data_IF_624140260828
#
_entry.id   IF_624140260828
#
_cell.length_a   1.000
_cell.length_b   1.000
_cell.length_c   1.000
_cell.angle_alpha   90.00
_cell.angle_beta   90.00
_cell.angle_gamma   90.00
#
_symmetry.space_group_name_H-M   'P 1'
#
loop_
_entity.id
_entity.type
_entity.pdbx_description
1 polymer ?
#
# COMPACT_ATOMS: atom_id res chain seq x y z
N UNK A 1 -45.29 -10.08 11.50
CA UNK A 1 -45.15 -9.77 10.12
C UNK A 1 -43.71 -10.85 9.99
N UNK A 2 -44.06 -11.68 8.45
CA UNK A 2 -43.40 -12.65 8.13
C UNK A 2 -41.87 -11.62 7.75
N UNK A 3 -40.70 -11.88 8.23
CA UNK A 3 -39.20 -11.21 8.10
C UNK A 3 -38.44 -11.70 7.11
N UNK A 4 -38.94 -12.38 5.64
CA UNK A 4 -38.40 -12.47 4.28
C UNK A 4 -37.64 -11.52 3.89
N UNK A 5 -36.39 -11.32 3.39
CA UNK A 5 -35.52 -10.74 2.79
C UNK A 5 -36.03 -10.27 1.82
N UNK A 6 -36.08 -8.95 1.63
CA UNK A 6 -36.42 -8.47 0.26
C UNK A 6 -35.05 -8.57 -0.86
N UNK A 7 -33.74 -8.83 -0.53
CA UNK A 7 -32.89 -9.22 -1.46
C UNK A 7 -32.18 -10.80 -0.05
N UNK A 8 -31.57 -11.75 -1.26
CA UNK A 8 -30.92 -12.82 -0.78
C UNK A 8 -29.20 -12.26 -1.29
N UNK A 9 -28.38 -12.02 -0.38
CA UNK A 9 -27.22 -12.14 -0.72
C UNK A 9 -26.60 -13.50 -0.22
N UNK A 10 -25.91 -14.05 -1.37
CA UNK A 10 -24.67 -15.31 -1.33
C UNK A 10 -23.24 -14.80 -0.76
N UNK A 11 -22.42 -15.52 0.56
CA UNK A 11 -21.63 -15.67 0.97
C UNK A 11 -20.81 -16.70 0.88
N UNK A 12 -19.61 -16.93 0.97
CA UNK A 12 -18.50 -17.78 1.50
C UNK A 12 -17.57 -17.52 2.45
N UNK A 13 -18.09 -16.18 3.22
CA UNK A 13 -16.88 -16.15 3.92
C UNK A 13 -16.94 -16.31 5.72
N UNK A 14 -18.51 -15.73 5.83
CA UNK A 14 -19.04 -16.05 7.30
C UNK A 14 -20.68 -15.68 7.53
N UNK A 15 -20.65 -16.40 8.54
CA UNK A 15 -22.54 -16.31 8.85
C UNK A 15 -22.41 -16.22 10.14
N UNK A 16 -23.63 -16.10 11.06
CA UNK A 16 -23.60 -15.93 12.52
C UNK A 16 -25.19 -16.47 12.80
N UNK A 17 -25.52 -17.19 13.57
CA UNK A 17 -26.32 -17.86 14.82
C UNK A 17 -26.68 -17.08 16.03
N UNK A 18 -27.42 -17.42 16.96
CA UNK A 18 -27.72 -16.81 18.21
C UNK A 18 -26.22 -17.17 19.04
N UNK A 19 -25.92 -18.58 18.74
CA UNK A 19 -24.79 -19.14 19.46
C UNK A 19 -23.70 -19.09 19.29
N UNK A 20 -23.03 -18.73 18.08
CA UNK A 20 -22.13 -19.05 17.28
C UNK A 20 -21.61 -17.88 15.81
N UNK A 21 -20.52 -17.20 16.00
CA UNK A 21 -20.16 -16.61 14.53
C UNK A 21 -19.09 -17.56 13.94
N UNK A 22 -19.22 -18.16 12.30
CA UNK A 22 -18.45 -19.05 11.83
C UNK A 22 -17.65 -18.29 10.71
N UNK A 23 -16.41 -18.73 10.40
CA UNK A 23 -15.47 -17.40 9.93
C UNK A 23 -15.06 -19.05 8.77
N UNK A 24 -15.36 -18.78 7.57
CA UNK A 24 -14.82 -20.24 6.57
C UNK A 24 -14.48 -21.57 7.14
N UNK A 25 -16.42 -21.76 7.77
CA UNK A 25 -16.67 -23.30 8.63
C UNK A 25 -15.85 -23.12 9.57
N UNK A 26 -15.15 -22.50 10.21
CA UNK A 26 -14.91 -22.87 12.06
C UNK A 26 -15.18 -21.41 12.87
N UNK A 27 -15.93 -22.19 13.89
CA UNK A 27 -16.31 -21.53 14.71
C UNK A 27 -15.03 -20.75 15.30
N UNK A 28 -15.19 -19.15 15.30
CA UNK A 28 -14.31 -18.37 15.66
C UNK A 28 -14.23 -18.11 16.99
N UNK A 29 -15.41 -18.25 17.92
CA UNK A 29 -14.65 -18.80 19.10
C UNK A 29 -13.74 -19.94 19.41
N UNK A 30 -14.45 -21.02 19.07
CA UNK A 30 -13.58 -22.69 19.37
C UNK A 30 -12.13 -22.00 18.85
N UNK A 31 -11.68 -21.10 17.64
CA UNK A 31 -10.82 -20.76 16.88
C UNK A 31 -9.76 -20.30 17.94
N UNK A 32 -10.35 -19.58 19.04
CA UNK A 32 -9.58 -18.33 20.32
C UNK A 32 -9.05 -19.20 20.82
N UNK A 33 -10.52 -20.25 21.58
CA UNK A 33 -9.64 -21.12 23.00
C UNK A 33 -8.82 -21.83 22.16
N UNK A 34 -8.26 -22.69 20.94
CA UNK A 34 -7.71 -23.39 20.15
C UNK A 34 -6.54 -22.95 19.93
N UNK A 35 -6.51 -21.38 20.59
CA UNK A 35 -4.77 -20.92 20.60
C UNK A 35 -4.74 -20.84 19.03
N UNK A 36 -5.34 -20.50 18.37
CA UNK A 36 -4.96 -19.97 16.79
C UNK A 36 -4.81 -18.27 16.57
N UNK A 37 -3.66 -18.01 16.40
CA UNK A 37 -3.08 -16.55 16.19
C UNK A 37 -4.32 -15.96 15.83
N UNK A 38 -4.11 -14.35 15.87
CA UNK A 38 -4.33 -13.12 14.50
C UNK A 38 -3.87 -13.60 13.60
N UNK A 39 -2.96 -13.89 13.19
CA UNK A 39 -2.54 -13.99 11.92
C UNK A 39 -3.27 -15.58 10.90
N UNK A 40 -3.65 -16.63 12.05
CA UNK A 40 -4.10 -17.60 11.63
C UNK A 40 -5.69 -17.26 11.05
N UNK A 41 -6.08 -16.84 11.35
CA UNK A 41 -7.48 -16.00 11.62
C UNK A 41 -7.61 -15.20 10.20
N UNK A 42 -6.73 -14.61 9.87
CA UNK A 42 -6.55 -13.30 8.95
C UNK A 42 -6.33 -14.84 7.25
N UNK A 43 -5.16 -15.44 7.75
CA UNK A 43 -5.02 -16.62 6.72
C UNK A 43 -6.08 -16.76 6.10
N UNK A 44 -6.69 -17.74 7.56
CA UNK A 44 -8.07 -18.40 7.21
C UNK A 44 -8.82 -17.52 6.57
N UNK A 45 -9.51 -16.11 6.67
CA UNK A 45 -10.36 -15.39 6.37
C UNK A 45 -10.12 -15.23 4.79
N UNK A 46 -8.74 -14.97 4.29
CA UNK A 46 -8.27 -14.69 2.71
C UNK A 46 -8.13 -16.30 1.79
N UNK A 47 -7.77 -17.08 2.70
CA UNK A 47 -7.46 -18.23 1.81
C UNK A 47 -8.20 -19.70 2.44
N UNK A 48 -9.33 -19.78 3.19
CA UNK A 48 -10.31 -20.80 3.77
C UNK A 48 -9.28 -21.85 3.51
N UNK A 49 -8.74 -21.73 4.58
CA UNK A 49 -7.76 -23.01 5.26
C UNK A 49 -6.90 -22.74 6.40
N UNK A 50 -6.80 -23.13 7.13
CA UNK A 50 -5.72 -22.93 8.39
C UNK A 50 -4.31 -23.39 7.64
N UNK A 51 -3.58 -22.25 8.00
CA UNK A 51 -1.97 -21.95 7.54
C UNK A 51 -1.09 -23.08 8.19
N UNK A 52 -0.22 -23.91 7.31
CA UNK A 52 1.24 -24.49 7.98
C UNK A 52 1.64 -23.16 9.30
N UNK A 53 2.47 -23.78 10.33
CA UNK A 53 3.16 -23.09 11.05
C UNK A 53 4.42 -21.99 10.32
N UNK A 54 4.73 -22.34 9.18
CA UNK A 54 5.72 -21.79 8.61
C UNK A 54 5.13 -20.54 7.27
N UNK A 55 3.28 -21.07 7.05
CA UNK A 55 3.06 -19.48 6.55
C UNK A 55 2.75 -18.93 7.60
N UNK A 56 2.03 -19.20 8.55
CA UNK A 56 1.84 -18.41 10.04
C UNK A 56 2.72 -17.47 10.65
N UNK A 57 4.22 -17.97 10.21
CA UNK A 57 5.27 -17.46 10.78
C UNK A 57 5.34 -16.07 9.87
N UNK A 58 5.45 -16.37 8.71
CA UNK A 58 5.95 -15.51 6.79
C UNK A 58 4.64 -14.58 7.07
N UNK A 59 3.43 -14.72 7.70
CA UNK A 59 2.34 -13.58 8.02
C UNK A 59 2.90 -12.94 8.78
N UNK A 60 2.94 -13.15 10.22
CA UNK A 60 3.62 -12.48 11.35
C UNK A 60 4.92 -11.66 11.12
N UNK A 61 5.46 -12.21 10.64
CA UNK A 61 7.06 -11.58 10.52
C UNK A 61 6.95 -10.65 9.16
N UNK A 62 6.05 -10.53 8.25
CA UNK A 62 5.96 -9.74 7.21
C UNK A 62 4.63 -8.35 8.00
N UNK A 63 3.71 -8.63 8.57
CA UNK A 63 3.13 -7.91 9.31
C UNK A 63 3.78 -7.31 10.40
N UNK A 64 4.97 -8.11 10.77
CA UNK A 64 5.67 -6.65 11.97
C UNK A 64 6.64 -6.28 11.29
N UNK A 65 7.26 -6.27 9.94
CA UNK A 65 8.01 -5.85 9.46
C UNK A 65 7.28 -4.46 8.65
N UNK A 66 5.91 -4.79 8.19
CA UNK A 66 5.07 -3.77 7.12
C UNK A 66 4.32 -2.81 8.64
N UNK A 67 4.15 -2.95 9.85
CA UNK A 67 3.40 -2.37 10.56
C UNK A 67 3.68 -0.94 10.78
N UNK A 68 4.89 -0.39 10.89
CA UNK A 68 5.21 1.10 11.31
C UNK A 68 6.13 1.63 9.98
N UNK A 69 6.31 2.71 9.38
CA UNK A 69 6.96 3.06 8.55
C UNK A 69 7.06 4.90 9.02
N UNK A 70 7.07 5.44 10.06
CA UNK A 70 7.27 6.66 10.60
C UNK A 70 6.21 7.86 9.73
N UNK A 71 6.99 8.66 9.25
CA UNK A 71 6.22 9.75 8.88
C UNK A 71 6.40 9.59 6.52
N UNK A 72 5.06 8.42 6.42
CA UNK A 72 4.90 8.10 5.51
C UNK A 72 3.35 8.54 4.89
N UNK A 73 3.24 8.89 3.70
CA UNK A 73 1.87 9.49 3.69
C UNK A 73 0.99 9.15 4.32
N UNK A 74 0.41 8.01 4.76
CA UNK A 74 -0.25 7.14 5.54
C UNK A 74 -0.15 7.40 6.62
N UNK A 75 0.49 7.87 7.30
CA UNK A 75 0.91 8.37 8.68
C UNK A 75 0.55 10.35 8.53
N UNK A 76 1.00 10.81 7.93
CA UNK A 76 0.74 12.02 7.16
C UNK A 76 -1.16 12.49 7.64
N UNK A 77 -1.61 11.26 6.32
CA UNK A 77 -3.07 11.78 6.26
C UNK A 77 -3.69 11.32 7.81
N UNK A 78 -3.48 10.11 8.56
CA UNK A 78 -4.07 10.05 9.56
C UNK A 78 -3.83 11.40 11.06
N UNK A 79 -2.84 11.56 10.97
CA UNK A 79 -2.28 13.09 11.70
C UNK A 79 -2.68 14.57 11.35
N UNK A 80 -3.03 14.46 9.79
CA UNK A 80 -3.65 15.57 9.30
C UNK A 80 -5.13 15.70 9.73
N UNK A 81 -5.55 14.47 9.08
CA UNK A 81 -7.21 14.53 9.54
C UNK A 81 -7.33 14.22 11.02
N UNK A 82 -6.70 13.77 12.09
CA UNK A 82 -6.74 13.89 13.64
C UNK A 82 -6.13 15.95 13.92
N UNK A 83 -6.24 16.47 13.09
CA UNK A 83 -6.36 17.99 13.47
C UNK A 83 -7.72 18.20 13.69
N UNK A 84 -8.61 17.96 12.66
CA UNK A 84 -9.81 18.39 12.79
C UNK A 84 -10.77 17.79 13.50
N UNK A 85 -10.26 17.17 14.25
CA UNK A 85 -11.39 16.46 15.51
C UNK A 85 -12.17 15.31 14.81
N UNK A 86 -11.99 14.60 13.99
CA UNK A 86 -13.26 13.85 13.61
C UNK A 86 -13.20 12.71 15.00
N UNK A 87 -14.19 11.36 14.42
CA UNK A 87 -14.23 10.86 14.86
C UNK A 87 -12.83 9.38 14.54
N UNK A 88 -11.74 9.30 15.36
CA UNK A 88 -10.72 8.63 15.17
C UNK A 88 -10.53 7.06 14.44
N UNK A 89 -11.46 6.46 14.15
CA UNK A 89 -11.82 6.05 12.46
C UNK A 89 -11.66 6.57 11.58
N UNK A 90 -12.11 7.77 10.69
CA UNK A 90 -11.94 8.41 10.01
C UNK A 90 -10.09 8.69 9.79
N UNK A 91 -9.45 8.89 10.83
CA UNK A 91 -7.78 8.70 10.75
C UNK A 91 -7.36 7.91 9.74
N UNK A 92 -7.72 6.58 10.48
CA UNK A 92 -7.37 5.47 10.03
C UNK A 92 -7.85 5.23 8.32
N UNK A 93 -9.14 5.22 8.29
CA UNK A 93 -9.93 5.38 7.11
C UNK A 93 -8.76 6.02 6.05
N UNK A 94 -8.07 7.59 6.41
CA UNK A 94 -7.61 8.04 5.99
C UNK A 94 -6.18 7.98 5.08
N UNK A 95 -5.51 7.49 6.23
CA UNK A 95 -4.39 6.45 6.29
C UNK A 95 -4.50 5.34 5.27
N UNK A 96 -5.78 4.78 5.12
CA UNK A 96 -5.46 3.65 4.36
C UNK A 96 -5.52 3.97 2.80
N UNK A 97 -6.64 4.83 2.33
CA UNK A 97 -6.42 5.76 1.03
C UNK A 97 -5.41 6.16 0.36
N UNK A 98 -4.26 6.75 1.39
CA UNK A 98 -3.65 6.87 0.72
C UNK A 98 -2.58 5.59 0.00
N UNK A 99 -2.66 4.57 0.29
CA UNK A 99 -2.17 3.21 -0.20
C UNK A 99 -2.43 3.37 -1.83
N UNK A 100 -1.49 3.19 -2.89
CA UNK A 100 -2.05 3.20 -4.27
C UNK A 100 -0.94 3.34 -5.26
N UNK A 101 -0.51 3.95 -6.49
CA UNK A 101 0.26 3.25 -7.29
C UNK A 101 2.15 3.51 -6.69
N UNK A 102 1.80 4.64 -5.81
CA UNK A 102 3.47 5.15 -4.94
C UNK A 102 3.48 4.77 -4.30
N UNK A 103 2.58 4.87 -3.32
CA UNK A 103 2.83 4.37 -1.56
C UNK A 103 2.45 3.25 -1.46
N UNK A 104 3.15 2.25 -1.46
CA UNK A 104 3.00 0.80 -1.63
C UNK A 104 2.29 0.32 -2.48
N UNK A 105 2.40 0.13 -3.89
CA UNK A 105 1.92 -0.10 -5.05
C UNK A 105 2.38 -2.09 -5.15
N UNK A 106 1.63 -2.54 -3.84
CA UNK A 106 2.02 -4.35 -4.18
C UNK A 106 1.01 -4.85 -5.05
N UNK A 107 -0.13 -4.67 -5.27
CA UNK A 107 -0.87 -5.21 -6.20
C UNK A 107 -0.28 -5.46 -7.40
N UNK A 108 0.50 -3.99 -8.01
CA UNK A 108 1.03 -3.81 -9.34
C UNK A 108 1.97 -5.15 -9.33
N UNK A 109 2.96 -4.62 -8.46
CA UNK A 109 4.24 -5.74 -8.35
C UNK A 109 3.95 -7.34 -8.10
N UNK A 110 2.76 -7.43 -7.43
CA UNK A 110 2.19 -8.64 -7.93
C UNK A 110 1.65 -9.25 -9.06
N UNK A 111 1.11 -8.59 -9.83
CA UNK A 111 0.41 -8.86 -10.95
C UNK A 111 1.43 -8.71 -12.28
N UNK A 112 2.50 -7.68 -11.62
CA UNK A 112 3.41 -8.18 -12.73
C UNK A 112 4.64 -9.29 -12.96
N UNK A 113 4.61 -10.00 -11.31
CA UNK A 113 5.33 -10.96 -11.57
C UNK A 113 4.15 -11.97 -11.92
N UNK A 114 3.10 -12.13 -11.45
CA UNK A 114 1.94 -13.15 -12.59
C UNK A 114 2.16 -13.39 -13.68
N UNK A 115 2.05 -12.00 -14.67
CA UNK A 115 2.32 -11.84 -15.78
C UNK A 115 3.19 -12.56 -16.30
N UNK A 116 4.51 -12.11 -15.95
CA UNK A 116 5.55 -13.20 -16.53
C UNK A 116 5.79 -14.31 -16.19
N UNK A 117 5.51 -14.74 -14.86
CA UNK A 117 5.57 -16.42 -15.09
C UNK A 117 4.50 -17.01 -15.93
N UNK A 118 3.36 -16.71 -15.47
CA UNK A 118 2.52 -17.08 -16.72
C UNK A 118 3.23 -17.11 -18.02
N UNK A 119 3.58 -16.32 -18.53
CA UNK A 119 4.35 -16.03 -19.97
C UNK A 119 5.93 -16.89 -20.20
N UNK A 120 6.39 -17.11 -19.08
CA UNK A 120 7.28 -18.37 -19.10
C UNK A 120 7.11 -19.76 -18.85
N UNK A 121 5.68 -19.83 -18.56
CA UNK A 121 5.15 -21.33 -18.92
C UNK A 121 4.93 -21.55 -20.21
N UNK A 122 4.06 -20.65 -20.65
CA UNK A 122 3.11 -20.38 -22.16
C UNK A 122 4.46 -20.64 -22.90
N UNK A 123 5.88 -19.95 -22.80
CA UNK A 123 6.70 -19.64 -24.17
C UNK A 123 7.81 -21.01 -23.66
N UNK A 124 7.58 -21.91 -22.77
CA UNK A 124 9.05 -22.82 -22.34
C UNK A 124 9.97 -22.45 -22.00
N UNK A 125 9.90 -21.43 -21.09
CA UNK A 125 11.31 -20.54 -20.74
C UNK A 125 11.14 -20.58 -19.42
N UNK A 126 12.53 -20.73 -18.87
CA UNK A 126 12.76 -20.57 -16.89
C UNK A 126 12.57 -19.58 -16.87
N UNK A 127 12.30 -19.17 -15.54
CA UNK A 127 12.20 -18.07 -14.59
C UNK A 127 13.67 -16.85 -14.66
N UNK A 128 14.90 -17.38 -14.91
CA UNK A 128 15.67 -16.88 -15.22
C UNK A 128 15.84 -15.72 -16.16
N UNK A 129 15.22 -16.98 -17.12
CA UNK A 129 15.22 -16.18 -19.03
C UNK A 129 14.15 -14.97 -19.02
N UNK A 130 12.92 -15.02 -18.37
CA UNK A 130 11.87 -14.34 -18.22
C UNK A 130 12.08 -13.17 -17.27
N UNK A 131 12.72 -13.29 -16.55
CA UNK A 131 13.48 -12.02 -15.50
C UNK A 131 14.12 -11.20 -16.16
N UNK A 132 14.73 -11.94 -16.92
CA UNK A 132 15.62 -10.87 -18.16
C UNK A 132 14.91 -10.00 -18.92
N UNK A 133 13.89 -10.91 -19.45
CA UNK A 133 12.83 -10.13 -20.57
C UNK A 133 12.33 -9.41 -20.38
N UNK A 134 11.58 -9.34 -18.97
CA UNK A 134 10.62 -8.61 -18.08
C UNK A 134 11.84 -7.22 -17.29
N UNK A 135 12.55 -7.36 -17.47
CA UNK A 135 13.54 -6.36 -16.88
C UNK A 135 13.83 -5.25 -18.06
N UNK A 136 14.58 -5.82 -19.46
CA UNK A 136 14.64 -5.26 -20.29
C UNK A 136 13.44 -4.52 -21.06
N UNK A 137 12.34 -5.55 -20.82
CA UNK A 137 11.24 -4.50 -21.78
C UNK A 137 10.44 -3.70 -20.80
N UNK A 138 10.75 -3.45 -19.02
CA UNK A 138 10.56 -2.54 -18.49
C UNK A 138 11.41 -1.33 -18.86
N UNK A 139 12.61 -1.08 -18.96
CA UNK A 139 13.80 -0.35 -18.80
C UNK A 139 13.55 0.21 -20.22
N UNK A 140 13.48 -0.56 -21.24
CA UNK A 140 13.56 0.00 -22.83
C UNK A 140 12.45 0.77 -22.40
N UNK A 141 11.47 0.52 -22.05
CA UNK A 141 9.85 1.10 -22.37
C UNK A 141 10.03 2.61 -21.33
N UNK A 142 11.00 2.51 -20.12
CA UNK A 142 11.17 3.90 -19.35
C UNK A 142 10.47 3.90 -18.14
N UNK A 143 9.90 2.54 -17.91
CA UNK A 143 8.62 1.74 -16.95
C UNK A 143 9.80 1.46 -15.91
N UNK A 144 9.64 1.89 -14.26
CA UNK A 144 9.80 1.36 -13.59
C UNK A 144 9.86 0.21 -13.34
N UNK A 145 10.83 -0.99 -12.77
CA UNK A 145 10.46 -2.37 -12.30
C UNK A 145 9.76 -2.15 -10.96
N UNK A 146 8.76 -2.76 -11.04
CA UNK A 146 8.17 -2.54 -9.51
C UNK A 146 8.89 -3.47 -8.29
N UNK A 147 8.68 -2.90 -7.30
CA UNK A 147 9.46 -4.00 -6.08
C UNK A 147 10.95 -3.55 -6.24
N UNK A 148 11.68 -2.94 -7.14
CA UNK A 148 12.72 -1.84 -7.09
C UNK A 148 12.75 -0.82 -6.83
N UNK A 149 13.80 -0.44 -5.71
CA UNK A 149 14.08 1.10 -5.22
C UNK A 149 13.08 1.38 -4.34
N UNK A 150 13.46 2.85 -3.51
CA UNK A 150 12.38 3.66 -3.02
C UNK A 150 12.92 4.85 -2.95
N UNK A 151 12.25 6.02 -2.67
CA UNK A 151 13.05 7.18 -2.64
C UNK A 151 13.85 7.33 -1.08
N UNK A 152 13.63 6.77 -0.05
CA UNK A 152 14.24 7.12 1.01
C UNK A 152 15.51 6.57 1.27
N UNK A 153 15.52 5.49 1.04
CA UNK A 153 16.71 3.83 0.95
C UNK A 153 17.23 3.82 -0.28
N UNK A 154 18.07 4.50 -1.12
CA UNK A 154 18.25 4.88 -2.44
C UNK A 154 19.04 3.22 -2.55
N UNK A 155 20.07 3.02 -1.39
CA UNK A 155 21.19 1.77 -1.94
C UNK A 155 20.22 0.53 -1.67
N UNK A 156 19.14 0.39 -0.35
CA UNK A 156 18.47 -0.37 0.00
C UNK A 156 17.82 -0.58 0.70
N UNK A 157 16.17 -1.16 1.20
CA UNK A 157 15.42 -1.13 2.24
C UNK A 157 16.36 -2.30 2.76
N UNK A 158 16.67 -1.78 4.33
CA UNK A 158 17.22 -2.46 5.25
C UNK A 158 16.54 -3.52 5.33
N UNK A 159 14.91 -3.88 5.41
CA UNK A 159 13.95 -5.36 5.65
C UNK A 159 14.12 -5.83 4.29
N UNK A 160 14.36 -5.61 3.66
CA UNK A 160 13.57 -6.14 1.76
C UNK A 160 14.45 -7.64 2.21
N UNK A 161 16.07 -7.70 2.03
CA UNK A 161 16.61 -8.79 2.29
C UNK A 161 16.30 -9.44 3.50
N UNK A 162 16.18 -9.13 4.47
CA UNK A 162 15.85 -10.09 5.31
C UNK A 162 14.52 -10.90 5.40
N UNK A 163 13.64 -10.20 4.79
CA UNK A 163 11.98 -11.02 4.18
C UNK A 163 12.32 -12.46 3.33
N UNK A 164 13.22 -12.11 2.56
CA UNK A 164 13.62 -13.06 1.44
C UNK A 164 14.30 -14.38 2.47
N UNK A 165 15.30 -13.88 3.41
CA UNK A 165 16.12 -15.07 4.30
C UNK A 165 15.15 -15.40 5.04
N UNK A 166 14.25 -14.71 5.35
CA UNK A 166 12.93 -15.51 6.36
C UNK A 166 12.10 -16.19 5.81
N UNK A 167 11.95 -16.26 3.93
CA UNK A 167 11.33 -17.27 3.49
C UNK A 167 12.11 -18.40 2.95
N UNK A 168 13.64 -17.99 2.83
CA UNK A 168 14.39 -19.14 2.69
C UNK A 168 14.59 -20.09 3.73
N UNK A 169 14.34 -19.79 5.05
CA UNK A 169 14.48 -20.26 6.66
C UNK A 169 13.37 -20.71 7.15
N UNK A 170 12.20 -20.85 6.53
CA UNK A 170 10.71 -20.97 6.56
C UNK A 170 10.59 -22.18 5.82
N UNK A 171 11.60 -22.09 4.65
CA UNK A 171 10.97 -23.15 3.64
C UNK A 171 9.55 -22.66 2.84
N UNK A 172 9.61 -21.74 2.86
CA UNK A 172 7.82 -21.35 2.04
C UNK A 172 8.20 -20.44 1.02
N UNK A 173 9.94 -20.75 0.48
CA UNK A 173 10.21 -19.93 -1.03
C UNK A 173 9.27 -20.85 -1.80
N UNK A 174 9.03 -19.82 -3.28
CA UNK A 174 8.43 -20.66 -4.40
C UNK A 174 8.48 -19.67 -5.19
N UNK A 175 8.05 -20.02 -6.69
CA UNK A 175 7.97 -19.54 -7.67
C UNK A 175 8.35 -18.00 -7.79
N UNK A 176 7.21 -17.36 -7.23
CA UNK A 176 7.89 -16.03 -6.61
C UNK A 176 9.05 -15.54 -6.12
N UNK A 177 9.36 -15.76 -5.25
CA UNK A 177 11.08 -15.79 -4.72
C UNK A 177 11.88 -16.25 -5.67
N UNK A 178 11.61 -17.06 -6.15
CA UNK A 178 12.76 -17.22 -7.34
C UNK A 178 12.81 -16.80 -8.70
N UNK A 179 11.40 -16.01 -8.85
CA UNK A 179 11.72 -15.22 -9.72
C UNK A 179 12.26 -13.66 -9.79
N UNK A 180 11.37 -13.60 -8.03
CA UNK A 180 12.56 -12.13 -7.84
C UNK A 180 13.76 -12.20 -7.74
N UNK A 181 14.16 -13.19 -7.27
CA UNK A 181 15.75 -13.04 -6.77
C UNK A 181 16.38 -12.94 -8.27
N UNK A 182 15.89 -13.77 -9.59
CA UNK A 182 16.24 -13.16 -10.67
C UNK A 182 16.01 -12.04 -11.45
N UNK A 183 14.94 -11.18 -11.13
CA UNK A 183 14.17 -9.66 -11.36
C UNK A 183 15.73 -8.82 -10.70
N UNK A 184 15.91 -9.44 -9.49
CA UNK A 184 17.32 -8.18 -8.74
C UNK A 184 18.47 -8.36 -9.31
N UNK A 185 18.97 -9.88 -9.96
CA UNK A 185 19.95 -9.93 -10.38
C UNK A 185 19.99 -9.66 -11.97
N UNK A 186 19.19 -9.52 -12.80
CA UNK A 186 19.08 -9.09 -14.00
C UNK A 186 18.77 -6.97 -13.80
N UNK A 187 18.37 -6.72 -13.29
CA UNK A 187 18.33 -5.54 -12.95
C UNK A 187 19.31 -4.73 -12.49
N UNK A 188 20.15 -5.27 -11.69
CA UNK A 188 21.93 -4.93 -10.93
C UNK A 188 22.18 -4.90 -12.41
N UNK A 189 22.68 -6.24 -12.42
CA UNK A 189 23.36 -6.63 -14.02
C UNK A 189 23.39 -5.45 -15.00
N UNK A 190 21.69 -4.73 -15.75
CA UNK A 190 21.43 -3.84 -16.53
C UNK A 190 21.87 -2.73 -16.17
N UNK A 191 21.75 -1.95 -14.93
CA UNK A 191 21.71 -1.31 -14.45
C UNK A 191 23.71 -0.57 -14.52
N UNK A 192 24.25 -1.70 -13.87
CA UNK A 192 25.64 -1.82 -13.89
C UNK A 192 26.28 -1.77 -15.40
N UNK A 193 25.97 -2.46 -16.82
CA UNK A 193 25.84 -1.84 -17.71
C UNK A 193 25.81 -0.68 -18.41
N UNK A 194 24.53 -0.02 -17.56
CA UNK A 194 24.40 1.49 -18.50
C UNK A 194 25.22 2.14 -17.52
N UNK A 195 25.70 2.11 -16.63
CA UNK A 195 26.64 3.20 -15.92
C UNK A 195 25.54 3.89 -14.48
N UNK A 196 24.48 3.04 -14.30
CA UNK A 196 23.29 4.04 -13.22
C UNK A 196 23.93 3.39 -11.39
N UNK A 197 23.60 4.14 -10.61
CA UNK A 197 23.66 3.88 -9.51
C UNK A 197 22.79 2.59 -9.15
N UNK A 198 23.29 1.33 -7.91
CA UNK A 198 22.97 0.73 -7.22
C UNK A 198 21.65 1.28 -6.90
N UNK A 199 20.64 0.20 -6.91
CA UNK A 199 18.87 0.42 -6.29
C UNK A 199 18.42 -0.66 -6.22
N UNK A 200 18.44 -1.07 -4.61
CA UNK A 200 17.93 -2.29 -4.08
C UNK A 200 16.63 -2.35 -4.23
N UNK A 201 16.53 -4.03 -3.99
CA UNK A 201 14.64 -4.38 -3.45
C UNK A 201 14.04 -3.49 -2.77
N UNK A 202 13.05 -3.15 -2.59
CA UNK A 202 12.08 -2.13 -1.63
C UNK A 202 11.18 -4.34 -0.43
N UNK A 203 10.58 -2.64 0.36
CA UNK A 203 9.77 -4.03 1.29
C UNK A 203 8.75 -3.96 0.57
N UNK A 204 8.05 -3.58 -0.48
CA UNK A 204 6.70 -3.95 -1.31
C UNK A 204 6.60 -5.02 -1.49
N UNK A 205 8.19 -5.26 -2.71
CA UNK A 205 8.79 -6.24 -3.63
C UNK A 205 8.97 -7.41 -2.52
N UNK A 206 10.05 -7.08 -1.63
CA UNK A 206 9.99 -8.46 -0.73
C UNK A 206 8.88 -8.54 0.05
N UNK A 207 8.31 -8.26 0.77
CA UNK A 207 6.72 -8.68 1.32
C UNK A 207 5.97 -9.44 0.46
N UNK A 208 5.54 -8.59 -0.59
CA UNK A 208 4.45 -8.88 -1.73
C UNK A 208 4.50 -9.85 -2.26
N UNK A 209 6.27 -10.18 -2.07
CA UNK A 209 6.72 -11.52 -3.00
C UNK A 209 6.68 -12.83 -1.97
N UNK A 210 6.95 -12.55 -0.20
CA UNK A 210 6.79 -13.68 0.64
C UNK A 210 5.18 -14.01 0.79
N UNK A 211 3.93 -12.73 0.50
CA UNK A 211 2.82 -13.10 0.67
C UNK A 211 2.17 -14.16 -0.80
N UNK A 212 2.64 -13.73 -1.48
CA UNK A 212 2.21 -14.26 -3.01
C UNK A 212 2.97 -15.69 -2.93
N UNK A 213 3.92 -15.88 -2.19
CA UNK A 213 4.50 -17.83 -1.88
C UNK A 213 3.57 -18.47 -0.85
N UNK A 214 3.07 -18.04 -0.01
CA UNK A 214 2.08 -18.37 0.73
C UNK A 214 0.62 -18.46 0.48
N UNK A 215 0.50 -18.45 -0.77
CA UNK A 215 -0.89 -18.31 -1.59
C UNK A 215 -1.70 -16.90 -1.17
N UNK A 216 -1.03 -15.85 -1.42
CA UNK A 216 -2.42 -14.78 -1.45
C UNK A 216 -2.10 -14.04 -3.05
N UNK A 217 -3.22 -14.05 -3.09
CA UNK A 217 -3.47 -13.34 -4.84
C UNK A 217 -2.93 -11.85 -4.56
N UNK A 218 -2.27 -11.21 -5.69
CA UNK A 218 -1.40 -9.66 -5.19
C UNK A 218 -2.57 -8.51 -4.91
N UNK A 219 -4.03 -8.56 -4.97
CA UNK A 219 -5.29 -7.49 -4.56
C UNK A 219 -5.24 -8.35 -2.65
N UNK A 220 -4.94 -9.08 -2.90
CA UNK A 220 -5.62 -9.85 -0.86
C UNK A 220 -4.18 -9.20 -0.12
N UNK A 221 -2.90 -9.81 -0.66
CA UNK A 221 -1.53 -9.25 -0.27
C UNK A 221 -1.38 -7.56 -0.33
N UNK A 222 -1.94 -7.03 -0.96
CA UNK A 222 -1.96 -5.59 -0.70
C UNK A 222 -2.96 -4.97 0.14
N UNK A 223 -4.04 -5.26 0.45
CA UNK A 223 -4.90 -5.06 1.13
C UNK A 223 -4.49 -5.52 2.67
N UNK A 224 -3.88 -6.57 2.92
CA UNK A 224 -3.70 -6.62 3.96
C UNK A 224 -2.35 -5.95 4.86
N UNK A 225 -1.43 -5.82 3.77
CA UNK A 225 -0.30 -4.46 3.94
C UNK A 225 -0.82 -2.92 4.30
N UNK A 226 -2.06 -2.56 3.27
CA UNK A 226 -2.42 -1.73 3.33
C UNK A 226 -3.13 -1.28 4.76
N UNK A 227 -3.99 -2.68 5.54
CA UNK A 227 -5.02 -2.27 6.43
C UNK A 227 -4.04 -2.80 7.61
N UNK A 228 -3.18 -3.69 7.63
CA UNK A 228 -1.92 -3.24 8.61
C UNK A 228 -1.30 -1.82 8.98
N UNK A 229 -0.66 -1.22 8.39
CA UNK A 229 -0.68 0.19 8.01
C UNK A 229 -1.87 1.13 9.30
N UNK A 230 -3.10 0.63 8.87
CA UNK A 230 -3.99 0.97 10.26
C UNK A 230 -3.54 1.06 11.84
N UNK A 231 -2.97 -0.03 11.78
CA UNK A 231 -3.22 -0.09 13.41
C UNK A 231 -1.81 1.47 13.66
N UNK A 232 -1.04 1.54 13.31
CA UNK A 232 0.19 2.78 13.64
C UNK A 232 -0.14 3.62 13.25
N UNK A 233 -0.90 4.26 12.16
CA UNK A 233 -2.10 5.24 11.76
C UNK A 233 -2.37 5.62 13.09
N UNK A 234 -3.99 4.65 14.03
CA UNK A 234 -4.28 4.88 14.80
C UNK A 234 -3.82 5.34 15.85
N UNK A 235 -2.16 5.12 16.32
CA UNK A 235 -1.36 5.21 16.82
C UNK A 235 -1.16 6.78 17.56
N UNK A 236 -0.45 7.23 15.66
CA UNK A 236 -0.48 8.20 15.34
C UNK A 236 -1.24 9.29 15.75
N UNK A 237 -2.47 9.25 14.87
CA UNK A 237 -3.84 9.70 15.36
C UNK A 237 -4.17 10.23 17.12
N UNK A 238 -3.97 9.28 17.65
CA UNK A 238 -4.58 9.07 19.24
C UNK A 238 -3.13 10.38 20.30
N UNK A 239 -1.86 10.00 19.55
CA UNK A 239 -1.02 10.40 19.59
C UNK A 239 -1.19 12.24 19.59
N UNK A 240 -1.57 12.36 18.31
CA UNK A 240 -1.86 13.89 18.11
C UNK A 240 -3.07 14.18 18.50
N UNK A 241 -3.91 13.83 18.47
CA UNK A 241 -5.49 13.94 19.40
C UNK A 241 -5.49 14.36 20.96
N UNK A 242 -4.34 13.72 21.92
CA UNK A 242 -3.72 14.11 22.78
C UNK A 242 -2.79 15.17 22.99
N UNK A 243 -1.93 15.09 22.17
CA UNK A 243 -0.51 16.15 22.45
C UNK A 243 -0.99 17.29 21.87
N UNK A 244 -1.22 17.00 20.25
CA UNK A 244 -1.78 17.85 19.54
C UNK A 244 -2.73 19.36 19.91
N UNK A 245 -3.04 20.29 19.37
CA UNK A 245 -4.06 21.20 19.20
C UNK A 245 -5.16 20.68 18.32
N UNK A 246 -6.54 21.44 18.29
CA UNK A 246 -7.10 21.20 17.15
C UNK A 246 -6.49 22.55 16.71
N UNK A 247 -6.71 22.66 14.97
CA UNK A 247 -6.73 23.67 13.90
C UNK A 247 -4.29 24.19 14.21
N UNK A 248 -3.78 23.06 13.38
CA UNK A 248 -2.20 23.50 13.69
C UNK A 248 -1.42 24.51 13.47
N UNK A 249 -2.94 24.86 12.40
CA UNK A 249 -1.47 26.35 12.35
C UNK A 249 -2.06 27.92 13.09
N UNK A 250 -1.37 27.51 14.74
CA UNK A 250 -1.61 28.31 15.50
C UNK A 250 -0.31 29.07 15.67
N UNK A 251 -0.20 30.72 16.47
CA UNK A 251 1.01 31.26 16.15
C UNK A 251 1.72 30.28 17.71
N UNK A 252 1.16 29.73 18.37
CA UNK A 252 1.96 29.48 19.81
C UNK A 252 2.17 27.53 19.88
N UNK A 253 2.42 26.98 18.62
CA UNK A 253 2.94 25.53 18.71
C UNK A 253 4.49 25.62 17.91
N UNK A 254 5.39 25.57 19.02
CA UNK A 254 7.03 24.96 18.31
C UNK A 254 6.83 23.62 17.00
N UNK A 255 7.68 23.95 16.43
CA UNK A 255 7.81 22.87 14.97
C UNK A 255 7.20 21.55 15.19
N UNK A 256 6.01 21.15 14.59
CA UNK A 256 6.10 20.59 14.14
C UNK A 256 4.71 20.48 12.63
N UNK A 257 4.53 22.06 12.33
CA UNK A 257 3.14 22.44 11.46
C UNK A 257 2.98 21.28 10.14
N UNK A 258 2.32 20.56 10.04
CA UNK A 258 1.96 19.80 8.64
C UNK A 258 1.14 20.70 8.03
N UNK A 259 0.16 22.06 8.63
CA UNK A 259 -0.23 23.05 8.24
C UNK A 259 0.55 24.14 8.43
N UNK A 260 1.19 25.41 8.06
CA UNK A 260 1.52 25.91 8.30
C UNK A 260 1.35 27.00 7.36
N UNK A 261 0.98 28.31 7.03
CA UNK A 261 0.73 29.00 6.06
C UNK A 261 2.12 29.97 5.63
N UNK A 262 3.21 29.92 6.72
CA UNK A 262 4.46 30.19 5.51
C UNK A 262 4.84 28.94 4.84
N UNK A 263 4.31 27.54 4.66
CA UNK A 263 4.72 26.67 3.93
C UNK A 263 3.95 26.74 2.35
N UNK A 264 3.00 28.12 2.27
CA UNK A 264 2.71 27.90 1.33
C UNK A 264 3.07 29.36 0.67
N UNK A 265 3.83 29.14 -0.46
CA UNK A 265 4.51 30.14 -1.57
C UNK A 265 3.47 30.19 -2.73
N UNK A 266 2.48 31.04 -2.70
CA UNK A 266 1.82 31.33 -3.76
C UNK A 266 2.25 31.90 -4.53
N UNK A 267 2.36 31.00 -5.95
CA UNK A 267 2.52 31.68 -7.33
C UNK A 267 2.06 32.08 -8.23
N UNK A 268 0.57 32.56 -7.73
CA UNK A 268 -0.73 32.17 -8.75
C UNK A 268 -0.83 33.98 -8.97
N UNK A 269 -1.36 34.65 -10.20
CA UNK A 269 -1.84 35.69 -10.30
C UNK A 269 -1.35 36.92 -8.98
N UNK A 270 -0.89 37.65 -8.95
CA UNK A 270 -0.70 38.71 -8.35
C UNK A 270 -2.59 39.27 -8.13
N UNK A 271 -2.96 40.08 -6.56
CA UNK A 271 -3.85 40.43 -6.26
C UNK A 271 -4.35 41.10 -7.30
N UNK A 272 -5.66 40.49 -7.48
CA UNK A 272 -6.42 41.72 -8.76
C UNK A 272 -7.43 42.44 -8.25
N UNK A 273 -8.28 43.75 -9.06
CA UNK A 273 -9.69 44.16 -8.45
C UNK A 273 -10.68 43.51 -9.29
N UNK A 274 -11.83 42.68 -8.06
CA UNK A 274 -13.06 42.35 -8.42
C UNK A 274 -13.63 43.39 -9.46
N UNK A 275 -13.89 43.02 -10.46
CA UNK A 275 -14.59 43.82 -11.68
C UNK A 275 -16.37 44.12 -11.13
N UNK A 276 -16.95 44.96 -11.49
CA UNK A 276 -18.09 45.33 -11.01
C UNK A 276 -19.36 44.04 -11.69
N UNK A 277 -20.39 43.56 -10.92
CA UNK A 277 -21.17 42.78 -11.67
C UNK A 277 -21.71 43.44 -13.33
N UNK A 278 -22.24 44.37 -13.19
CA UNK A 278 -22.33 44.66 -15.17
C UNK A 278 -20.85 44.69 -15.67
N UNK A 279 -19.70 44.58 -15.54
CA UNK A 279 -18.59 44.23 -16.33
C UNK A 279 -18.15 43.24 -16.45
N UNK A 280 -18.93 42.04 -15.75
CA UNK A 280 -18.89 40.78 -15.91
C UNK A 280 -19.11 39.91 -16.65
N UNK A 281 -19.66 40.30 -17.88
CA UNK A 281 -19.58 39.47 -19.26
C UNK A 281 -18.60 39.66 -19.74
N UNK A 282 -18.13 40.82 -20.22
CA UNK A 282 -16.78 41.55 -20.83
C UNK A 282 -15.42 40.92 -20.08
N UNK A 283 -15.57 40.83 -18.46
CA UNK A 283 -14.36 40.20 -17.83
C UNK A 283 -14.46 38.84 -18.15
N UNK A 284 -14.74 38.43 -17.92
CA UNK A 284 -15.48 36.50 -18.13
C UNK A 284 -14.81 36.23 -19.30
N UNK A 285 -15.37 37.24 -20.51
CA UNK A 285 -15.04 36.76 -21.93
C UNK A 285 -13.53 36.76 -22.47
N UNK A 286 -12.72 37.81 -21.69
CA UNK A 286 -11.28 37.89 -21.43
C UNK A 286 -10.63 36.51 -21.02
N UNK A 287 -10.93 37.09 -19.79
CA UNK A 287 -10.57 35.24 -18.70
C UNK A 287 -10.83 34.14 -19.45
N UNK A 288 -11.85 33.61 -20.40
CA UNK A 288 -11.93 32.60 -21.38
C UNK A 288 -10.96 32.32 -22.00
N UNK A 289 -10.43 33.75 -22.66
CA UNK A 289 -9.85 33.54 -23.79
C UNK A 289 -7.72 33.25 -23.62
N UNK A 290 -7.24 33.63 -22.53
CA UNK A 290 -6.26 33.45 -21.66
C UNK A 290 -6.46 32.49 -20.43
N UNK A 291 -7.54 32.12 -20.02
CA UNK A 291 -7.91 31.44 -18.90
C UNK A 291 -7.22 30.31 -18.66
N UNK A 292 -6.79 29.39 -17.25
CA UNK A 292 -5.78 28.56 -17.01
C UNK A 292 -6.66 26.72 -16.99
N UNK A 293 -7.47 27.01 -17.44
CA UNK A 293 -8.59 25.66 -18.23
C UNK A 293 -7.76 25.46 -19.55
N UNK A 294 -7.00 26.30 -20.51
CA UNK A 294 -6.44 25.60 -21.45
C UNK A 294 -4.98 25.35 -21.26
N UNK A 295 -4.40 25.63 -19.96
CA UNK A 295 -3.17 25.16 -19.20
C UNK A 295 -3.28 23.61 -19.11
N UNK A 296 -4.49 23.78 -17.79
CA UNK A 296 -4.33 22.25 -17.80
C UNK A 296 -5.06 21.05 -18.17
N UNK A 297 -4.93 21.03 -19.14
CA UNK A 297 -5.43 19.72 -20.07
C UNK A 297 -4.41 18.89 -19.47
N UNK A 298 -4.37 17.59 -19.01
CA UNK A 298 -3.39 16.78 -18.34
C UNK A 298 -4.05 15.44 -19.51
#
# INVERSE_FOLDING_TARGET
>A
MDRNPLFQRKTAISFKTEKKTVMRGYDLSELAEEEYSFCDALFILFQNRIPTENEEKMLNYEMGVFIEHSMSPSAVAAIGVATGRPNLPCSIAASITTFGGVHGPGAAHGYMLNKYIERAYQEGKTLDEMAKILVDEYLDNKKPVMGMGQPQHIDSDPRAEPIHIKQEELGVGGVYLEFQRAVEKYFHARREKDGQSYVGVNVVGSGNTALCDIGFAPNAAWCIGSVCRGFSCSAHALFNMKKGRAWGASRQEPMVQMIDLSMIKYIGPEDRRVPKQSERQEYARKQKEEGEYKKWMI
#
